data_IF_928177701069
#
_entry.id   IF_928177701069
#
_cell.length_a   1.000
_cell.length_b   1.000
_cell.length_c   1.000
_cell.angle_alpha   90.00
_cell.angle_beta   90.00
_cell.angle_gamma   90.00
#
_symmetry.space_group_name_H-M   'P 1'
#
loop_
_entity.id
_entity.type
_entity.pdbx_description
1 polymer ?
#
# COMPACT_ATOMS: atom_id res chain seq x y z
N UNK A 1 1.64 10.02 4.09
CA UNK A 1 2.25 9.49 4.96
C UNK A 1 2.99 8.79 3.50
N UNK A 2 4.09 8.37 3.42
CA UNK A 2 4.99 6.92 2.53
C UNK A 2 4.64 5.33 3.07
N UNK A 3 4.47 5.11 2.52
CA UNK A 3 4.31 3.35 2.27
C UNK A 3 5.06 3.34 1.53
N UNK A 4 6.49 2.04 1.79
CA UNK A 4 6.65 1.31 1.15
C UNK A 4 6.22 0.08 1.22
N UNK A 5 6.60 -0.48 0.03
CA UNK A 5 5.84 -1.60 -0.36
C UNK A 5 6.80 -3.00 -0.74
N UNK A 6 6.82 -4.13 -0.16
CA UNK A 6 7.67 -5.69 -0.11
C UNK A 6 6.40 -6.20 -1.05
N UNK A 7 6.41 -7.06 -1.98
CA UNK A 7 5.80 -8.08 -2.69
C UNK A 7 6.63 -8.88 -2.69
N UNK A 8 6.02 -10.36 -2.31
CA UNK A 8 6.65 -11.64 -2.08
C UNK A 8 6.40 -12.63 -2.72
N UNK A 9 7.15 -12.87 -3.85
CA UNK A 9 7.11 -13.84 -4.68
C UNK A 9 8.42 -15.01 -4.51
N UNK A 10 7.83 -16.36 -4.62
CA UNK A 10 8.61 -17.37 -4.01
C UNK A 10 9.67 -17.73 -3.11
N UNK A 11 9.26 -16.70 -2.06
CA UNK A 11 10.21 -16.68 -0.86
C UNK A 11 10.99 -15.24 -0.41
N UNK A 12 10.40 -14.19 -2.00
CA UNK A 12 11.40 -13.25 -2.12
C UNK A 12 11.09 -11.78 -2.01
N UNK A 13 11.53 -10.61 -1.84
CA UNK A 13 10.87 -9.52 -2.31
C UNK A 13 11.23 -9.15 -3.85
N UNK A 14 9.81 -9.15 -4.71
CA UNK A 14 9.85 -8.58 -6.32
C UNK A 14 9.22 -7.36 -6.91
N UNK A 15 9.36 -7.07 -7.96
CA UNK A 15 8.62 -5.96 -8.20
C UNK A 15 8.15 -6.25 -9.41
N UNK A 16 7.13 -6.66 -9.78
CA UNK A 16 6.08 -6.71 -11.27
C UNK A 16 5.96 -5.58 -12.06
N UNK A 17 5.86 -5.57 -13.15
CA UNK A 17 5.56 -4.60 -13.71
C UNK A 17 3.82 -4.97 -14.18
N UNK A 18 3.01 -4.43 -13.60
CA UNK A 18 1.46 -4.53 -14.36
C UNK A 18 1.11 -6.01 -13.88
N UNK A 19 1.48 -6.37 -12.58
CA UNK A 19 1.00 -7.45 -12.51
C UNK A 19 1.42 -9.04 -13.01
N UNK A 20 2.34 -8.86 -13.91
CA UNK A 20 2.54 -9.57 -14.61
C UNK A 20 3.86 -10.29 -15.11
N UNK A 21 4.91 -9.51 -14.99
CA UNK A 21 6.38 -9.54 -15.98
C UNK A 21 7.47 -9.84 -14.51
N UNK A 22 7.75 -10.37 -13.61
CA UNK A 22 8.89 -10.17 -12.98
C UNK A 22 10.23 -9.61 -13.34
N UNK A 23 10.55 -8.39 -12.77
CA UNK A 23 11.50 -7.47 -13.41
C UNK A 23 12.63 -6.91 -12.41
N UNK A 24 12.52 -7.31 -10.96
CA UNK A 24 13.51 -7.08 -9.90
C UNK A 24 13.14 -8.03 -8.82
N UNK A 25 14.11 -8.92 -8.59
CA UNK A 25 14.65 -9.77 -7.49
C UNK A 25 15.36 -8.90 -6.41
N UNK A 26 15.43 -8.27 -5.53
CA UNK A 26 16.48 -7.55 -4.58
C UNK A 26 16.54 -7.94 -3.18
N UNK A 27 17.67 -8.28 -2.87
CA UNK A 27 17.96 -7.86 -1.31
C UNK A 27 17.07 -8.97 -0.27
N UNK A 28 17.58 -8.91 0.81
CA UNK A 28 17.03 -9.26 1.74
C UNK A 28 15.39 -8.53 2.64
N UNK A 29 14.69 -9.60 2.39
CA UNK A 29 13.52 -8.91 2.92
C UNK A 29 13.38 -8.12 3.86
N UNK A 30 14.02 -8.46 5.07
CA UNK A 30 14.06 -8.28 6.68
C UNK A 30 15.31 -6.83 6.50
N UNK A 31 16.15 -6.83 5.78
CA UNK A 31 16.92 -5.63 5.46
C UNK A 31 16.02 -4.62 5.13
N UNK A 32 15.54 -4.67 3.55
CA UNK A 32 14.17 -3.95 3.31
C UNK A 32 13.47 -3.19 4.26
N UNK A 33 12.45 -4.50 5.30
CA UNK A 33 12.10 -3.69 6.40
C UNK A 33 12.26 -2.89 6.95
N UNK A 34 13.33 -3.33 7.65
CA UNK A 34 14.17 -2.83 8.75
C UNK A 34 14.58 -1.13 7.84
N UNK A 35 14.92 -1.12 6.63
CA UNK A 35 14.86 0.13 6.02
C UNK A 35 13.83 1.10 5.91
N UNK A 36 12.32 0.10 5.51
CA UNK A 36 10.87 0.94 5.15
C UNK A 36 10.33 1.32 6.60
N UNK A 37 10.65 0.64 7.68
CA UNK A 37 9.75 0.79 8.55
C UNK A 37 10.20 2.40 9.70
N UNK A 38 11.50 2.56 9.17
CA UNK A 38 11.66 3.96 9.26
C UNK A 38 10.69 5.15 9.00
N UNK A 39 10.37 5.22 7.74
CA UNK A 39 9.21 5.99 7.21
C UNK A 39 7.98 6.21 7.56
N UNK A 40 7.31 5.08 8.59
CA UNK A 40 5.96 4.39 8.70
C UNK A 40 5.67 2.92 8.64
N UNK A 41 4.46 2.46 8.47
CA UNK A 41 3.62 1.49 7.97
C UNK A 41 4.48 1.05 6.48
N UNK A 42 4.75 -0.46 6.32
CA UNK A 42 5.00 -1.33 5.26
C UNK A 42 4.00 -1.71 4.66
N UNK A 43 3.67 -1.56 3.51
CA UNK A 43 2.83 -2.92 2.97
C UNK A 43 3.64 -4.21 2.51
N UNK A 44 3.14 -4.93 2.86
CA UNK A 44 3.88 -6.49 2.54
C UNK A 44 2.70 -7.28 1.46
N UNK A 45 2.89 -7.66 0.07
CA UNK A 45 1.59 -8.39 -0.46
C UNK A 45 2.09 -9.40 -0.82
N UNK A 46 1.59 -10.50 -0.55
CA UNK A 46 1.94 -12.12 -0.69
C UNK A 46 1.25 -12.32 -2.22
N UNK A 47 2.05 -12.29 -3.47
CA UNK A 47 1.35 -12.13 -4.51
C UNK A 47 1.53 -13.79 -5.09
N UNK A 48 1.93 -14.88 -4.63
CA UNK A 48 1.56 -16.05 -4.98
C UNK A 48 0.26 -16.38 -4.32
N UNK A 49 0.14 -16.12 -2.96
CA UNK A 49 -1.54 -15.99 -2.33
C UNK A 49 -2.69 -15.21 -3.22
N UNK A 50 -2.12 -14.21 -3.39
CA UNK A 50 -2.97 -13.24 -4.21
C UNK A 50 -3.66 -13.95 -5.79
N UNK A 51 -2.53 -14.88 -6.07
CA UNK A 51 -2.73 -15.19 -7.80
C UNK A 51 -3.09 -16.90 -7.21
N UNK A 52 -2.76 -17.54 -6.34
CA UNK A 52 -3.05 -18.98 -5.97
C UNK A 52 -1.76 -19.98 -6.43
N UNK A 53 -1.06 -18.97 -6.73
CA UNK A 53 0.52 -20.31 -7.05
C UNK A 53 1.38 -20.58 -5.81
N UNK A 54 0.75 -20.29 -4.88
CA UNK A 54 1.64 -20.56 -3.23
C UNK A 54 1.36 -19.53 -2.31
N UNK A 55 2.39 -19.57 -1.60
CA UNK A 55 1.89 -18.90 -0.20
C UNK A 55 3.44 -18.37 0.49
N UNK A 56 3.74 -16.91 0.87
CA UNK A 56 4.54 -16.79 1.91
C UNK A 56 4.20 -16.57 3.07
N UNK A 57 3.33 -17.43 3.60
CA UNK A 57 2.66 -16.47 4.88
C UNK A 57 3.59 -16.84 6.34
N UNK A 58 4.35 -18.41 6.05
CA UNK A 58 5.63 -18.57 7.20
C UNK A 58 6.32 -16.71 7.34
N UNK A 59 7.24 -16.62 5.85
CA UNK A 59 7.91 -15.49 6.24
C UNK A 59 7.05 -14.41 6.06
N UNK A 60 6.30 -14.33 5.74
CA UNK A 60 4.72 -13.19 6.68
C UNK A 60 4.97 -12.91 7.95
N UNK A 61 4.94 -14.30 8.52
CA UNK A 61 4.86 -14.32 10.25
C UNK A 61 6.14 -13.99 10.75
N UNK A 62 7.01 -14.47 9.87
CA UNK A 62 8.97 -13.58 10.83
C UNK A 62 8.51 -12.38 10.80
N UNK A 63 8.09 -11.36 9.04
CA UNK A 63 8.13 -10.00 9.34
C UNK A 63 7.34 -9.64 10.31
N UNK A 64 6.47 -10.15 10.66
CA UNK A 64 5.49 -9.80 11.73
C UNK A 64 5.90 -9.64 13.36
N UNK A 65 6.66 -10.79 13.52
CA UNK A 65 7.32 -11.03 14.68
C UNK A 65 8.40 -9.62 14.83
N UNK A 66 8.97 -8.79 14.04
CA UNK A 66 9.90 -7.83 14.42
C UNK A 66 9.35 -6.44 15.05
N UNK A 67 7.86 -6.37 15.20
CA UNK A 67 7.35 -5.60 15.95
C UNK A 67 7.07 -4.47 14.52
N UNK A 68 7.57 -4.53 13.44
CA UNK A 68 7.14 -3.63 12.70
C UNK A 68 5.47 -3.03 12.12
N UNK A 69 5.24 -2.33 11.99
CA UNK A 69 3.90 -1.59 11.48
C UNK A 69 3.44 -2.21 10.04
N UNK A 70 3.17 -3.19 9.60
CA UNK A 70 2.80 -3.81 8.47
C UNK A 70 1.34 -3.69 8.16
N UNK A 71 0.82 -3.28 6.66
CA UNK A 71 -0.21 -4.12 6.36
C UNK A 71 0.34 -5.28 5.81
N UNK A 72 -0.84 -6.46 5.79
CA UNK A 72 -1.02 -7.42 4.94
C UNK A 72 -1.45 -7.73 3.91
N UNK A 73 -1.38 -7.73 2.47
CA UNK A 73 -2.47 -8.16 1.45
C UNK A 73 -2.08 -9.81 0.67
N UNK A 74 -2.68 -9.65 -0.32
CA UNK A 74 -2.44 -10.76 -1.09
C UNK A 74 -3.09 -11.83 -0.44
N UNK A 75 -4.13 -12.74 -0.90
CA UNK A 75 -4.68 -14.03 -1.18
C UNK A 75 -5.70 -13.93 -0.12
N UNK A 76 -5.66 -12.70 0.69
CA UNK A 76 -6.91 -13.34 2.13
C UNK A 76 -8.74 -12.78 1.38
N UNK A 77 -9.56 -13.80 1.41
CA UNK A 77 -10.59 -14.53 1.19
C UNK A 77 -11.25 -14.76 2.22
N UNK A 78 -11.30 -14.86 3.20
CA UNK A 78 -11.86 -15.64 4.17
C UNK A 78 -11.56 -14.72 5.67
N UNK A 79 -12.77 -14.70 6.36
CA UNK A 79 -12.58 -14.04 8.16
C UNK A 79 -11.16 -14.55 8.78
N UNK A 80 -11.17 -15.93 8.69
CA UNK A 80 -10.28 -16.70 9.66
C UNK A 80 -9.08 -16.14 9.35
N UNK A 81 -8.62 -15.81 7.96
CA UNK A 81 -7.29 -15.85 7.45
C UNK A 81 -7.10 -14.53 7.45
N UNK A 82 -7.91 -13.39 7.54
CA UNK A 82 -7.59 -12.13 7.89
C UNK A 82 -7.50 -11.59 9.37
N UNK A 83 -8.44 -12.54 10.19
CA UNK A 83 -8.30 -12.78 11.57
C UNK A 83 -6.57 -13.10 11.95
N UNK A 84 -6.56 -14.42 11.38
CA UNK A 84 -4.64 -14.87 11.64
C UNK A 84 -3.59 -13.54 11.30
N UNK A 85 -3.96 -12.75 10.42
CA UNK A 85 -2.98 -11.78 10.14
C UNK A 85 -3.01 -10.77 11.26
N UNK A 86 -4.54 -10.37 11.55
CA UNK A 86 -4.51 -9.45 12.50
C UNK A 86 -3.91 -9.96 14.12
N UNK A 87 -3.98 -11.27 14.52
CA UNK A 87 -3.85 -11.75 15.96
C UNK A 87 -2.31 -12.10 16.23
N UNK A 88 -1.55 -12.55 14.40
CA UNK A 88 -0.57 -12.08 14.13
C UNK A 88 0.68 -11.02 14.05
N UNK A 89 0.03 -10.07 14.60
CA UNK A 89 0.33 -8.81 14.58
C UNK A 89 0.37 -7.62 13.49
N UNK A 90 -0.02 -8.55 12.54
CA UNK A 90 -0.49 -7.06 11.47
C UNK A 90 -1.12 -6.22 11.92
N UNK A 91 -0.27 -4.92 11.46
CA UNK A 91 -1.28 -3.35 11.54
C UNK A 91 -3.05 -2.91 11.17
N UNK A 92 -2.84 -3.92 9.85
CA UNK A 92 -3.77 -4.23 9.01
C UNK A 92 -3.94 -4.76 7.95
N UNK A 93 -4.82 -5.01 7.59
CA UNK A 93 -5.44 -6.03 6.31
C UNK A 93 -5.60 -5.53 5.15
N UNK A 94 -5.32 -5.87 3.66
CA UNK A 94 -5.75 -5.35 2.73
C UNK A 94 -6.41 -6.42 2.09
N UNK A 95 -7.99 -6.06 1.61
CA UNK A 95 -8.83 -7.06 0.79
C UNK A 95 -9.21 -6.29 -0.41
N UNK A 96 -8.75 -6.97 -1.41
CA UNK A 96 -9.43 -6.64 -2.46
C UNK A 96 -10.60 -7.46 -2.82
N UNK A 97 -11.26 -8.20 -3.67
CA UNK A 97 -12.33 -8.95 -4.06
C UNK A 97 -12.97 -9.19 -2.96
N UNK A 98 -12.82 -9.78 -1.74
CA UNK A 98 -13.75 -10.04 -1.27
C UNK A 98 -14.06 -9.62 -0.05
N UNK A 99 -13.60 -7.84 -0.12
CA UNK A 99 -13.91 -6.24 0.36
C UNK A 99 -15.72 -6.31 0.34
N UNK A 100 -16.25 -7.58 -0.68
CA UNK A 100 -17.43 -7.31 -0.71
C UNK A 100 -18.19 -8.38 0.24
N UNK A 101 -17.59 -9.63 0.41
CA UNK A 101 -18.26 -9.82 1.37
C UNK A 101 -18.68 -9.44 2.51
N UNK A 102 -19.81 -10.39 3.18
CA UNK A 102 -20.46 -9.67 4.44
C UNK A 102 -19.41 -10.13 5.97
N UNK A 103 -18.67 -11.20 5.91
CA UNK A 103 -17.79 -11.34 6.88
C UNK A 103 -16.67 -10.19 7.04
N UNK A 104 -16.42 -9.14 6.45
CA UNK A 104 -15.78 -8.36 6.12
C UNK A 104 -16.28 -7.23 7.42
N UNK A 105 -17.49 -7.00 7.85
CA UNK A 105 -17.97 -6.44 8.91
C UNK A 105 -17.93 -6.65 9.98
N UNK A 106 -17.07 -8.04 10.12
CA UNK A 106 -16.81 -8.62 11.53
C UNK A 106 -15.31 -8.44 12.14
N UNK A 107 -14.60 -7.30 11.22
CA UNK A 107 -13.28 -7.27 11.76
C UNK A 107 -13.29 -5.56 12.12
N UNK A 108 -12.26 -5.49 12.95
CA UNK A 108 -12.14 -3.78 13.21
C UNK A 108 -12.08 -3.13 11.86
N UNK A 109 -12.70 -2.30 11.48
CA UNK A 109 -13.62 -1.49 10.41
C UNK A 109 -11.62 -0.54 10.28
N UNK A 110 -11.06 -0.37 11.25
CA UNK A 110 -9.69 0.84 11.59
C UNK A 110 -8.68 -0.34 10.93
N UNK A 111 -8.92 -1.15 11.16
CA UNK A 111 -7.81 -2.54 10.72
C UNK A 111 -7.80 -2.59 9.41
N UNK A 112 -9.04 -2.20 8.76
CA UNK A 112 -9.15 -2.96 7.08
C UNK A 112 -8.82 -1.77 6.01
N UNK A 113 -8.38 -2.42 5.27
CA UNK A 113 -7.93 -1.61 3.90
C UNK A 113 -8.26 -2.27 2.91
N UNK A 114 -9.68 -1.26 1.79
CA UNK A 114 -9.98 -1.85 0.58
C UNK A 114 -9.27 -1.47 -0.33
N UNK A 115 -8.39 -2.73 -1.18
CA UNK A 115 -7.97 -2.26 -2.37
C UNK A 115 -9.01 -1.95 -3.55
N UNK A 116 -9.02 -0.95 -4.13
CA UNK A 116 -9.56 -0.33 -5.38
C UNK A 116 -8.45 -0.56 -6.83
N UNK A 117 -8.42 -1.24 -7.08
CA UNK A 117 -7.15 -2.00 -8.07
C UNK A 117 -7.74 -1.42 -9.33
N UNK A 118 -7.80 -0.31 -9.88
CA UNK A 118 -8.12 -0.05 -11.59
C UNK A 118 -7.50 0.01 -12.88
N UNK A 119 -8.31 -0.57 -13.95
CA UNK A 119 -7.84 -0.43 -15.28
C UNK A 119 -8.51 0.46 -15.74
N UNK A 120 -8.33 1.93 -15.99
CA UNK A 120 -9.06 3.22 -16.20
C UNK A 120 -9.72 3.49 -15.47
N UNK A 121 -11.22 3.20 -15.41
CA UNK A 121 -12.01 3.66 -14.42
C UNK A 121 -12.76 2.72 -13.78
N UNK A 122 -12.62 0.97 -14.45
CA UNK A 122 -13.18 -0.22 -13.72
C UNK A 122 -12.47 -0.82 -12.95
N UNK A 123 -12.45 -1.81 -11.51
CA UNK A 123 -12.05 -2.47 -10.68
C UNK A 123 -11.98 -3.05 -11.18
N UNK A 124 -10.62 -3.58 -11.15
CA UNK A 124 -10.16 -5.29 -11.68
C UNK A 124 -10.08 -5.92 -9.94
N UNK A 125 -10.61 -7.30 -10.32
CA UNK A 125 -10.61 -8.69 -9.50
C UNK A 125 -9.77 -9.33 -10.36
N UNK A 126 -9.46 -10.67 -8.96
CA UNK A 126 -8.43 -11.67 -8.77
C UNK A 126 -7.10 -11.50 -9.24
N UNK A 127 -6.46 -10.36 -8.70
CA UNK A 127 -5.46 -9.90 -8.70
C UNK A 127 -5.06 -9.55 -10.40
N UNK A 128 -6.10 -8.28 -10.84
CA UNK A 128 -5.85 -7.38 -11.75
C UNK A 128 -6.30 -8.65 -12.84
N UNK A 129 -6.65 -9.96 -12.82
CA UNK A 129 -6.80 -10.73 -14.22
C UNK A 129 -8.01 -10.20 -14.90
N UNK A 130 -8.76 -10.17 -14.00
CA UNK A 130 -10.61 -9.85 -14.73
C UNK A 130 -11.12 -8.28 -14.56
N UNK A 131 -11.55 -7.90 -15.27
CA UNK A 131 -12.28 -6.42 -15.18
C UNK A 131 -13.64 -6.90 -14.24
N UNK A 132 -14.11 -6.13 -13.23
CA UNK A 132 -15.45 -6.17 -12.54
C UNK A 132 -16.45 -5.80 -13.33
N UNK A 133 -16.54 -5.51 -14.21
CA UNK A 133 -17.45 -4.33 -14.94
C UNK A 133 -17.93 -3.08 -14.38
N UNK A 134 -17.82 -3.24 -13.24
CA UNK A 134 -18.28 -1.92 -12.16
C UNK A 134 -16.73 -0.33 -12.06
N UNK A 135 -17.85 0.49 -12.17
CA UNK A 135 -16.85 1.89 -12.52
C UNK A 135 -16.42 2.00 -10.73
N UNK A 136 -15.21 1.97 -10.25
CA UNK A 136 -14.28 2.23 -8.85
C UNK A 136 -15.30 3.51 -8.19
N UNK A 137 -15.58 4.60 -8.61
CA UNK A 137 -16.59 5.59 -8.62
C UNK A 137 -17.83 5.05 -7.52
N UNK A 138 -18.65 4.08 -8.39
CA UNK A 138 -19.70 3.45 -7.68
C UNK A 138 -19.71 2.61 -6.44
N UNK A 139 -18.54 1.96 -6.38
CA UNK A 139 -17.74 1.33 -5.37
C UNK A 139 -17.73 1.84 -4.05
N UNK A 140 -16.82 3.13 -3.97
CA UNK A 140 -16.25 3.95 -3.17
C UNK A 140 -17.65 3.93 -1.82
N UNK A 141 -18.39 4.36 -2.00
CA UNK A 141 -19.35 4.68 -0.89
C UNK A 141 -19.69 3.46 -0.17
N UNK A 142 -20.38 2.58 -0.85
CA UNK A 142 -21.07 1.09 -0.39
C UNK A 142 -19.71 0.31 0.34
N UNK A 143 -18.61 0.72 0.02
CA UNK A 143 -17.22 -0.09 0.53
C UNK A 143 -16.81 0.89 2.04
N UNK A 144 -16.80 1.87 1.51
CA UNK A 144 -16.40 2.87 2.90
C UNK A 144 -16.82 2.44 4.03
N UNK A 145 -18.09 2.15 4.17
CA UNK A 145 -18.56 1.86 5.57
C UNK A 145 -18.18 0.63 6.03
N UNK A 146 -17.34 -0.27 5.45
CA UNK A 146 -16.63 -1.40 5.72
C UNK A 146 -14.92 -1.28 5.99
N UNK A 147 -14.57 -0.37 5.78
CA UNK A 147 -13.39 -0.06 5.84
C UNK A 147 -12.70 1.22 6.64
N UNK A 148 -11.44 1.62 6.84
CA UNK A 148 -10.51 2.29 7.38
C UNK A 148 -10.04 3.27 6.62
N UNK A 149 -9.70 2.91 5.26
CA UNK A 149 -9.01 3.50 4.22
C UNK A 149 -9.00 2.51 2.34
N UNK A 150 -8.80 3.44 1.73
CA UNK A 150 -8.70 2.76 0.68
C UNK A 150 -7.24 2.40 0.10
N UNK A 151 -7.09 1.72 -0.97
CA UNK A 151 -5.70 1.19 -1.53
C UNK A 151 -6.08 1.91 -2.99
N UNK A 152 -6.12 2.26 -3.61
CA UNK A 152 -6.47 2.78 -5.06
C UNK A 152 -4.79 2.67 -5.90
N UNK A 153 -5.15 1.51 -6.29
CA UNK A 153 -3.44 0.95 -7.12
C UNK A 153 -4.58 1.68 -9.08
N UNK A 154 -3.48 2.55 -9.79
CA UNK A 154 -3.41 2.44 -10.83
C UNK A 154 -2.26 1.51 -11.73
N UNK A 155 -3.45 0.17 -11.95
CA UNK A 155 -2.92 -0.59 -12.64
C UNK A 155 -1.84 -0.66 -13.56
N UNK A 156 -2.57 0.58 -14.51
CA UNK A 156 -1.90 0.63 -16.12
C UNK A 156 -0.67 1.25 -15.50
N UNK A 157 -0.68 2.00 -14.73
CA UNK A 157 0.80 2.51 -14.17
C UNK A 157 1.80 1.94 -13.24
N UNK A 158 1.31 0.66 -13.06
CA UNK A 158 2.14 -0.17 -11.53
C UNK A 158 3.28 -0.58 -12.33
N UNK A 159 4.32 -0.37 -11.89
CA UNK A 159 5.97 -0.85 -12.41
C UNK A 159 6.11 -0.59 -13.57
N UNK A 160 5.64 0.61 -14.46
CA UNK A 160 5.84 1.51 -15.84
C UNK A 160 6.33 2.45 -15.30
N UNK A 161 6.90 3.25 -14.69
CA UNK A 161 7.23 4.59 -13.86
C UNK A 161 7.16 5.85 -15.01
N UNK A 162 6.05 5.58 -14.82
CA UNK A 162 5.41 7.11 -16.71
C UNK A 162 4.41 7.94 -15.78
N UNK A 163 3.89 7.93 -14.32
CA UNK A 163 3.98 9.02 -13.90
C UNK A 163 2.20 8.57 -13.58
N UNK A 164 1.69 9.66 -12.54
CA UNK A 164 -0.09 9.31 -12.33
C UNK A 164 -0.62 9.85 -12.89
N UNK A 165 -1.83 9.49 -12.86
CA UNK A 165 -3.26 9.95 -13.81
C UNK A 165 -3.42 10.82 -12.99
N UNK A 166 -3.31 11.78 -12.23
CA UNK A 166 -3.57 12.60 -11.45
C UNK A 166 -5.50 13.48 -11.72
N UNK A 167 -5.73 13.32 -12.79
CA UNK A 167 -8.03 13.45 -12.91
C UNK A 167 -8.14 12.37 -12.05
N UNK A 168 -7.94 10.90 -12.57
CA UNK A 168 -8.37 10.47 -11.82
C UNK A 168 -7.96 9.92 -10.22
N UNK A 169 -7.00 9.77 -9.77
CA UNK A 169 -6.58 10.37 -8.39
C UNK A 169 -7.29 11.15 -7.45
N UNK A 170 -7.50 12.23 -8.13
CA UNK A 170 -8.22 13.70 -7.65
C UNK A 170 -9.84 13.25 -7.43
N UNK A 171 -10.12 12.77 -8.69
CA UNK A 171 -11.55 12.30 -8.02
C UNK A 171 -11.95 11.07 -6.98
N UNK A 172 -11.00 10.68 -7.14
CA UNK A 172 -10.75 8.93 -6.17
C UNK A 172 -10.98 9.63 -4.79
N UNK A 173 -9.79 10.52 -4.80
CA UNK A 173 -9.68 11.13 -2.91
C UNK A 173 -10.91 11.83 -2.82
N UNK A 174 -11.29 13.17 -3.70
CA UNK A 174 -12.56 13.99 -3.33
C UNK A 174 -13.34 13.20 -2.99
N UNK A 175 -13.88 11.85 -3.59
CA UNK A 175 -15.12 11.02 -3.63
C UNK A 175 -14.89 10.41 -2.33
N UNK A 176 -13.75 9.93 -1.69
CA UNK A 176 -13.89 8.93 -0.37
C UNK A 176 -14.01 9.66 0.84
N UNK A 177 -14.79 9.02 1.76
CA UNK A 177 -15.12 9.76 2.76
C UNK A 177 -13.77 9.01 4.00
N UNK A 178 -13.13 8.32 3.54
CA UNK A 178 -12.03 7.87 4.27
C UNK A 178 -10.82 8.00 3.82
N UNK A 179 -9.35 8.10 4.14
CA UNK A 179 -8.12 7.78 4.07
C UNK A 179 -8.00 7.05 2.52
N UNK A 180 -7.35 7.42 1.64
CA UNK A 180 -7.09 6.94 0.48
C UNK A 180 -5.03 6.80 0.15
N UNK A 181 -4.92 5.73 0.38
CA UNK A 181 -3.46 5.58 -0.05
C UNK A 181 -3.40 5.23 -1.79
N UNK A 182 -2.72 6.02 -2.42
CA UNK A 182 -2.32 5.81 -4.00
C UNK A 182 -1.16 4.97 -4.46
N UNK A 183 -1.65 4.44 -5.62
CA UNK A 183 -0.26 3.43 -5.84
C UNK A 183 -0.31 3.28 -7.19
N UNK A 184 0.77 3.41 -7.81
CA UNK A 184 0.82 3.90 -9.48
C UNK A 184 1.30 4.54 -9.97
N UNK A 185 2.73 4.27 -10.58
CA UNK A 185 3.01 5.85 -11.50
C UNK A 185 4.11 6.44 -10.55
N UNK A 186 3.66 6.54 -9.14
CA UNK A 186 4.33 7.49 -8.35
C UNK A 186 6.14 7.10 -8.79
N UNK A 187 6.93 7.95 -8.99
CA UNK A 187 8.18 8.44 -9.39
C UNK A 187 9.03 9.26 -9.09
N UNK A 188 8.12 10.35 -8.07
CA UNK A 188 9.24 11.56 -7.87
C UNK A 188 9.49 12.04 -6.82
N UNK A 189 9.75 12.87 -6.14
CA UNK A 189 9.21 13.59 -4.65
C UNK A 189 8.18 14.38 -5.02
N UNK A 190 8.26 14.95 -5.81
CA UNK A 190 6.76 16.02 -6.53
C UNK A 190 5.78 15.19 -6.23
N UNK A 191 5.60 14.19 -6.94
CA UNK A 191 4.25 13.51 -6.98
C UNK A 191 3.63 12.73 -5.16
N UNK A 192 5.36 12.43 -4.51
CA UNK A 192 4.47 12.72 -3.11
C UNK A 192 3.97 13.41 -2.58
N UNK A 193 4.99 14.94 -2.78
CA UNK A 193 4.87 16.08 -2.38
C UNK A 193 2.87 16.59 -2.61
N UNK A 194 2.47 16.30 -3.94
CA UNK A 194 1.39 16.67 -4.49
C UNK A 194 0.36 15.75 -3.37
N UNK A 195 0.33 14.34 -3.97
CA UNK A 195 -0.17 13.22 -2.93
C UNK A 195 -0.53 13.53 -1.58
N UNK A 196 0.28 14.35 -0.91
CA UNK A 196 0.10 14.62 0.44
C UNK A 196 -0.88 15.93 0.67
N UNK A 197 -0.65 16.92 -0.19
CA UNK A 197 -1.72 17.96 -0.33
C UNK A 197 -3.02 17.89 -0.82
N UNK A 198 -3.04 16.63 -1.23
CA UNK A 198 -4.41 16.38 -1.56
C UNK A 198 -5.06 15.62 -0.15
N UNK A 199 -4.51 15.15 0.79
CA UNK A 199 -4.71 14.44 2.24
C UNK A 199 -4.85 12.96 1.62
N UNK A 200 -3.88 12.73 0.32
CA UNK A 200 -3.99 10.84 0.34
C UNK A 200 -2.34 10.80 0.74
N UNK A 201 -2.36 9.11 1.14
CA UNK A 201 -0.88 8.43 1.40
C UNK A 201 -0.55 8.40 0.01
N UNK A 202 1.09 7.89 0.21
CA UNK A 202 2.05 7.09 -1.56
C UNK A 202 2.13 5.85 -0.95
N UNK A 203 1.58 4.62 -1.64
CA UNK A 203 2.62 3.52 -1.48
C UNK A 203 3.41 3.38 -2.59
N UNK A 204 4.46 3.27 -2.49
CA UNK A 204 5.75 3.31 -3.49
C UNK A 204 6.40 1.92 -3.47
N UNK A 205 6.61 1.07 -4.82
CA UNK A 205 7.18 0.07 -5.13
C UNK A 205 8.85 0.36 -5.94
N UNK A 206 8.22 -0.22 -6.94
CA UNK A 206 9.22 -0.03 -8.10
C UNK A 206 10.52 1.15 -8.17
N UNK A 207 9.63 2.66 -8.26
CA UNK A 207 10.80 3.49 -7.89
C UNK A 207 11.92 3.70 -7.09
N UNK A 208 11.33 3.34 -5.86
CA UNK A 208 12.50 2.57 -4.87
C UNK A 208 13.40 1.78 -4.94
N UNK A 209 12.98 0.61 -5.50
CA UNK A 209 14.22 -0.55 -5.71
C UNK A 209 14.59 -0.42 -7.30
N UNK A 210 14.18 1.06 -7.99
CA UNK A 210 15.00 0.55 -9.29
C UNK A 210 16.33 2.06 -8.59
N UNK A 211 16.34 2.97 -7.84
CA UNK A 211 16.56 3.69 -7.00
C UNK A 211 16.39 5.35 -8.18
N UNK A 212 15.20 5.15 -8.33
CA UNK A 212 14.68 6.92 -8.99
C UNK A 212 14.50 7.41 -7.90
N UNK A 213 13.34 7.06 -6.99
CA UNK A 213 12.96 7.69 -5.99
C UNK A 213 13.64 7.11 -5.04
N UNK A 214 14.38 8.20 -3.82
CA UNK A 214 14.74 8.22 -2.69
C UNK A 214 13.69 7.82 -1.58
N UNK A 215 13.63 7.61 -0.83
CA UNK A 215 12.40 7.80 0.73
C UNK A 215 12.89 8.70 1.45
N UNK A 216 13.99 9.17 1.47
CA UNK A 216 14.53 10.20 2.28
C UNK A 216 13.85 11.75 1.68
N UNK A 217 14.27 12.23 0.32
CA UNK A 217 13.85 13.27 -0.59
C UNK A 217 12.02 12.60 -0.59
N UNK A 218 11.47 11.87 -0.61
CA UNK A 218 10.18 11.64 -0.63
C UNK A 218 9.09 11.97 0.68
N UNK A 219 9.97 11.65 1.90
CA UNK A 219 9.79 12.09 3.08
C UNK A 219 9.82 13.61 3.35
N UNK A 220 11.15 14.10 3.05
CA UNK A 220 11.51 15.74 3.08
C UNK A 220 10.50 16.32 2.24
N UNK A 221 9.82 15.77 0.88
CA UNK A 221 8.86 16.79 -0.22
C UNK A 221 7.70 16.78 1.04
N UNK A 222 7.53 16.21 1.84
CA UNK A 222 6.20 16.01 2.66
C UNK A 222 5.70 17.33 3.65
N UNK A 223 6.91 17.62 3.69
CA UNK A 223 7.15 18.73 5.08
C UNK A 223 6.88 20.40 3.91
N UNK A 224 6.10 21.00 4.85
CA UNK A 224 6.03 22.50 4.56
C UNK A 224 6.76 23.28 5.28
N UNK A 225 8.19 23.78 4.50
CA UNK A 225 9.20 24.51 5.23
C UNK A 225 8.69 26.05 5.02
N UNK A 226 7.33 26.04 4.19
CA UNK A 226 6.98 27.72 3.87
C UNK A 226 6.30 27.96 5.56
N UNK A 227 5.70 27.08 6.21
CA UNK A 227 4.99 27.42 7.28
C UNK A 227 5.64 27.81 8.72
N UNK A 228 7.10 27.35 8.21
CA UNK A 228 8.35 27.94 9.50
C UNK A 228 9.25 28.88 9.07
N UNK A 229 9.28 29.41 7.72
CA UNK A 229 9.78 30.30 7.38
C UNK A 229 11.66 29.62 6.77
N UNK A 230 11.37 28.19 6.39
CA UNK A 230 12.16 27.37 5.71
C UNK A 230 12.95 26.65 6.60
N UNK A 231 12.28 26.51 8.26
CA UNK A 231 12.85 26.21 9.56
C UNK A 231 11.34 25.07 9.87
N UNK A 232 12.30 23.47 10.30
CA UNK A 232 11.47 22.65 10.60
C UNK A 232 11.77 22.66 12.36
N UNK A 233 10.93 22.47 13.04
CA UNK A 233 10.87 22.14 14.63
C UNK A 233 11.31 20.61 14.94
N UNK A 234 12.29 20.47 15.29
CA UNK A 234 12.73 19.12 15.59
C UNK A 234 13.11 18.85 17.03
N UNK A 235 12.21 17.07 17.10
CA UNK A 235 12.36 16.93 18.73
C UNK A 235 13.38 15.66 18.52
N UNK A 236 14.60 15.57 18.59
CA UNK A 236 15.49 14.51 18.90
C UNK A 236 14.92 13.67 20.07
N UNK A 237 15.06 12.65 20.40
CA UNK A 237 14.59 11.56 21.20
C UNK A 237 15.20 10.32 21.14
N UNK A 238 15.52 9.36 22.08
CA UNK A 238 16.12 8.41 22.35
C UNK A 238 14.62 7.27 22.51
N UNK A 239 15.18 6.47 21.04
CA UNK A 239 14.10 5.29 20.70
C UNK A 239 14.05 4.03 21.90
N UNK A 240 14.46 4.23 22.91
CA UNK A 240 14.45 2.72 24.06
C UNK A 240 14.11 3.94 25.42
N UNK A 241 14.48 4.96 25.60
CA UNK A 241 14.26 5.38 26.96
C UNK A 241 12.86 6.50 26.69
N UNK A 242 12.90 6.79 25.83
CA UNK A 242 11.97 7.88 25.50
C UNK A 242 12.71 8.97 25.86
N UNK A 243 13.99 10.05 26.27
CA UNK A 243 14.48 11.32 26.65
C UNK A 243 14.54 11.68 25.60
#
# INVERSE_FOLDING_TARGET
MIIPSIDLSDGQAVQWRQGKDPVLARGDVFELLERFRLYGEVAVIDLDAATGTGSNADLIRELLATGAPIRVGGGIRDLDTARTWLKAGAARVILGTAAREDWVTQLPRDRVVVALDARGDEWTTHGWQEGSGQQVADLIGPLAARCGAFLYTQVEKEGMMQGVDWPRVEAVVKASPVPVTVAGGITTPEDVARLHRLGADAQIGMAVYTGALDLDDAFVAQIDFAKGDGLVPTVTQDAASGE
#
